data_IF_549992448213
#
_entry.id   IF_549992448213
#
_cell.length_a   1.000
_cell.length_b   1.000
_cell.length_c   1.000
_cell.angle_alpha   90.00
_cell.angle_beta   90.00
_cell.angle_gamma   90.00
#
_symmetry.space_group_name_H-M   'P 1'
#
loop_
_entity.id
_entity.type
_entity.pdbx_description
1 polymer ?
#
# COMPACT_ATOMS: atom_id res chain seq x y z
N UNK A 1 32.85 56.26 39.10
CA UNK A 1 34.34 56.13 37.98
C UNK A 1 34.42 54.64 37.85
N UNK A 2 33.84 54.27 36.74
CA UNK A 2 33.48 53.06 36.26
C UNK A 2 34.99 51.87 36.30
N UNK A 3 34.67 50.61 36.19
CA UNK A 3 36.00 49.84 35.58
C UNK A 3 35.02 48.53 34.86
N UNK A 4 34.96 48.86 33.37
CA UNK A 4 34.50 47.62 32.66
C UNK A 4 35.52 46.52 32.76
N UNK A 5 34.59 45.05 32.60
CA UNK A 5 35.92 43.88 31.97
C UNK A 5 34.71 43.30 31.33
N UNK A 6 35.20 43.50 29.91
CA UNK A 6 35.01 42.80 28.51
C UNK A 6 35.27 41.54 28.99
N UNK A 7 34.24 40.58 28.15
CA UNK A 7 33.70 38.79 28.33
C UNK A 7 34.16 39.12 26.92
N UNK A 8 34.57 38.25 26.40
CA UNK A 8 34.39 37.70 24.52
C UNK A 8 33.49 36.30 24.74
N UNK A 9 32.46 36.14 24.77
CA UNK A 9 31.24 35.28 24.17
C UNK A 9 31.86 34.22 23.18
N UNK A 10 32.35 32.86 23.20
CA UNK A 10 32.67 32.37 21.94
C UNK A 10 31.31 31.66 21.65
N UNK A 11 30.17 31.89 20.94
CA UNK A 11 29.11 30.94 20.26
C UNK A 11 29.87 29.87 19.30
N UNK A 12 29.49 28.82 20.14
CA UNK A 12 29.98 27.16 19.23
C UNK A 12 28.82 26.90 18.33
N UNK A 13 28.25 27.22 17.33
CA UNK A 13 26.84 26.98 16.48
C UNK A 13 27.52 25.31 16.03
N UNK A 14 26.85 25.04 17.05
CA UNK A 14 26.37 23.58 17.00
C UNK A 14 25.60 23.11 15.70
N UNK A 15 25.91 23.34 14.58
CA UNK A 15 24.75 23.04 13.17
C UNK A 15 24.61 21.19 13.30
N UNK A 16 23.11 21.39 14.06
CA UNK A 16 22.51 19.74 13.55
C UNK A 16 21.39 19.73 12.59
N UNK A 17 22.15 18.79 11.41
CA UNK A 17 21.92 18.94 10.34
C UNK A 17 20.93 17.92 10.36
N UNK A 18 19.51 18.73 9.79
CA UNK A 18 18.42 18.07 9.49
C UNK A 18 18.89 16.87 8.80
N UNK A 19 18.69 15.73 9.16
CA UNK A 19 18.34 14.73 8.38
C UNK A 19 16.76 14.66 8.72
N UNK A 20 16.13 14.62 7.07
CA UNK A 20 14.81 14.51 6.73
C UNK A 20 14.51 12.32 7.17
N UNK A 21 14.25 12.70 8.64
CA UNK A 21 13.47 11.68 8.52
C UNK A 21 12.21 11.34 7.85
N UNK A 22 12.25 10.57 6.85
CA UNK A 22 11.32 10.00 6.18
C UNK A 22 10.47 8.91 7.31
N UNK A 23 8.70 9.37 7.68
CA UNK A 23 8.25 8.74 8.41
C UNK A 23 7.26 7.78 7.60
N UNK A 24 7.55 6.29 7.76
CA UNK A 24 7.22 5.57 7.24
C UNK A 24 5.79 5.05 8.39
N UNK A 25 4.61 5.40 7.73
CA UNK A 25 3.44 5.42 8.39
C UNK A 25 3.05 3.99 8.32
N UNK A 26 2.33 3.53 9.32
CA UNK A 26 1.91 2.04 9.80
C UNK A 26 0.70 1.91 10.33
N UNK A 27 -0.21 0.96 9.66
CA UNK A 27 -1.58 0.60 10.20
C UNK A 27 -1.61 -0.68 10.40
N UNK A 28 -1.58 -1.15 11.68
CA UNK A 28 -1.20 -2.63 11.99
C UNK A 28 -0.34 -3.71 11.23
N UNK A 29 -0.38 -4.18 10.74
CA UNK A 29 -0.30 -5.43 9.41
C UNK A 29 0.42 -5.12 7.96
N UNK A 30 -0.19 -3.31 7.77
CA UNK A 30 0.31 -2.32 6.57
C UNK A 30 1.09 -1.48 6.72
N UNK A 31 1.53 -1.14 5.88
CA UNK A 31 2.55 0.32 6.14
C UNK A 31 2.62 0.87 4.48
N UNK A 32 3.67 2.05 4.43
CA UNK A 32 3.54 2.82 3.44
C UNK A 32 4.97 3.16 3.01
N UNK A 33 5.86 3.47 1.98
CA UNK A 33 6.52 4.09 1.61
C UNK A 33 6.83 5.86 1.56
N UNK A 34 6.56 6.20 3.08
CA UNK A 34 6.81 7.24 4.15
C UNK A 34 6.60 8.73 3.08
N UNK A 35 5.50 9.62 3.50
CA UNK A 35 5.33 10.69 2.72
C UNK A 35 4.41 11.02 1.98
N UNK A 36 3.51 9.64 1.76
CA UNK A 36 2.21 9.28 0.42
C UNK A 36 1.42 8.32 1.14
N UNK A 37 0.22 8.68 0.79
CA UNK A 37 -0.94 7.61 0.97
C UNK A 37 -0.84 6.23 0.37
N UNK A 38 0.07 5.97 -0.73
CA UNK A 38 0.32 4.37 -1.46
C UNK A 38 1.79 4.72 -1.81
N UNK A 39 2.28 4.00 -2.52
CA UNK A 39 1.75 2.24 -2.20
C UNK A 39 1.74 1.69 -0.99
N UNK A 40 0.76 1.18 -0.48
CA UNK A 40 0.57 0.37 0.52
C UNK A 40 1.16 -1.05 0.62
N UNK A 41 1.59 -1.60 1.56
CA UNK A 41 2.78 -2.71 1.80
C UNK A 41 1.74 -3.42 2.63
N UNK A 42 1.71 -5.18 2.52
CA UNK A 42 2.03 -6.04 3.52
C UNK A 42 3.24 -7.31 3.54
N UNK A 43 3.13 -7.86 4.43
CA UNK A 43 3.80 -9.29 4.41
C UNK A 43 3.00 -10.12 4.65
N UNK A 44 3.93 -11.32 4.74
CA UNK A 44 2.76 -12.62 5.48
C UNK A 44 3.75 -13.48 5.99
N UNK A 45 3.57 -14.23 6.43
CA UNK A 45 4.72 -15.41 7.38
C UNK A 45 5.24 -16.23 6.54
N UNK A 46 4.89 -16.72 5.37
CA UNK A 46 5.37 -17.11 4.39
C UNK A 46 6.98 -16.25 3.37
N UNK A 47 6.72 -15.07 3.71
CA UNK A 47 7.58 -14.07 3.21
C UNK A 47 7.54 -13.73 2.05
N UNK A 48 6.07 -13.37 1.71
CA UNK A 48 5.35 -13.02 0.32
C UNK A 48 4.96 -11.85 0.94
N UNK A 49 5.15 -10.58 -0.09
CA UNK A 49 4.68 -9.52 -0.04
C UNK A 49 3.63 -9.10 -0.98
N UNK A 50 2.07 -8.40 -0.59
CA UNK A 50 1.66 -7.59 -1.01
C UNK A 50 1.20 -6.04 -1.04
N UNK A 51 1.24 -5.33 -2.82
CA UNK A 51 1.24 -4.23 -2.63
C UNK A 51 -0.20 -4.19 -3.22
N UNK A 52 -0.42 -2.70 -2.60
CA UNK A 52 -1.78 -2.64 -3.21
C UNK A 52 -1.17 -0.77 -3.69
N UNK A 53 -1.97 -0.56 -4.93
CA UNK A 53 -1.28 1.36 -5.83
C UNK A 53 -2.52 1.38 -6.17
N UNK A 54 -2.88 2.66 -6.68
CA UNK A 54 -3.38 3.72 -7.64
C UNK A 54 -2.74 4.02 -8.39
N UNK A 55 -2.46 3.43 -9.56
CA UNK A 55 -1.48 3.51 -10.73
C UNK A 55 -2.41 3.37 -12.35
N UNK A 56 -1.87 4.34 -12.89
CA UNK A 56 -2.64 4.19 -14.89
C UNK A 56 -3.95 3.84 -14.63
N UNK A 57 -4.73 5.05 -13.71
CA UNK A 57 -6.40 4.82 -13.39
C UNK A 57 -6.44 3.07 -12.95
N UNK A 58 -6.05 2.44 -12.16
CA UNK A 58 -6.90 1.40 -12.14
C UNK A 58 -6.03 1.04 -10.46
N UNK A 59 -6.98 0.59 -10.06
CA UNK A 59 -5.97 -0.20 -8.62
C UNK A 59 -5.20 -1.46 -9.07
N UNK A 60 -3.93 -1.29 -8.58
CA UNK A 60 -2.92 -1.93 -9.04
C UNK A 60 -2.38 -2.81 -8.12
N UNK A 61 -2.80 -4.46 -8.13
CA UNK A 61 -2.27 -5.27 -6.67
C UNK A 61 -1.13 -5.89 -7.48
N UNK A 62 -0.25 -5.73 -6.43
CA UNK A 62 1.07 -6.75 -7.24
C UNK A 62 1.83 -7.31 -5.98
N UNK A 63 2.47 -8.70 -6.67
CA UNK A 63 2.78 -10.36 -5.20
C UNK A 63 3.79 -10.29 -5.76
N UNK A 64 4.91 -10.40 -4.95
CA UNK A 64 6.33 -10.96 -4.65
C UNK A 64 6.38 -11.76 -3.68
N UNK A 65 6.98 -12.94 -3.81
CA UNK A 65 7.30 -14.44 -3.37
C UNK A 65 9.15 -14.03 -3.07
N UNK A 66 9.52 -13.61 -1.94
CA UNK A 66 10.48 -13.11 -2.03
C UNK A 66 11.54 -14.35 -1.96
N UNK A 67 11.19 -15.38 -1.53
CA UNK A 67 12.24 -17.00 -1.58
C UNK A 67 12.08 -17.12 -3.17
N UNK A 68 11.25 -17.47 -3.58
CA UNK A 68 11.31 -17.82 -5.32
C UNK A 68 11.77 -16.91 -6.35
N UNK A 69 11.84 -15.17 -5.92
CA UNK A 69 12.12 -13.93 -6.70
C UNK A 69 11.36 -14.01 -7.82
N UNK A 70 9.80 -14.80 -7.06
CA UNK A 70 8.66 -14.48 -8.62
C UNK A 70 7.78 -12.92 -7.91
N UNK A 71 7.84 -12.37 -9.15
CA UNK A 71 7.58 -11.15 -8.96
C UNK A 71 6.20 -11.20 -10.15
N UNK A 72 5.06 -10.54 -9.76
CA UNK A 72 4.38 -10.02 -10.46
C UNK A 72 2.79 -9.07 -10.46
N UNK A 73 2.23 -8.26 -11.02
CA UNK A 73 1.29 -7.35 -10.51
C UNK A 73 0.15 -7.78 -11.87
N UNK A 74 -0.93 -6.82 -11.51
CA UNK A 74 -2.11 -7.02 -12.20
C UNK A 74 -2.35 -6.11 -14.00
N UNK A 75 -1.22 -5.41 -14.02
CA UNK A 75 -1.09 -4.84 -15.11
C UNK A 75 -0.16 -5.85 -16.24
N UNK A 76 0.40 -6.76 -15.64
CA UNK A 76 1.08 -7.80 -16.26
C UNK A 76 0.25 -8.88 -17.52
N UNK A 77 -1.10 -8.40 -17.88
CA UNK A 77 -2.26 -9.28 -19.09
C UNK A 77 -2.35 -11.06 -17.64
N UNK A 78 -2.33 -10.83 -16.76
CA UNK A 78 -2.57 -12.32 -16.07
C UNK A 78 -4.30 -12.80 -16.51
N UNK A 79 -4.40 -14.35 -16.26
CA UNK A 79 -5.81 -14.62 -16.47
C UNK A 79 -6.22 -14.92 -15.33
N UNK A 80 -7.55 -14.98 -15.02
CA UNK A 80 -8.16 -15.72 -13.27
C UNK A 80 -7.39 -14.69 -12.36
N UNK A 81 -7.55 -13.43 -12.39
CA UNK A 81 -6.47 -12.82 -11.24
C UNK A 81 -7.56 -12.14 -10.07
N UNK A 82 -7.94 -12.49 -8.76
CA UNK A 82 -8.40 -12.09 -8.36
C UNK A 82 -7.65 -11.83 -7.19
N UNK A 83 -8.17 -10.96 -6.01
CA UNK A 83 -8.11 -10.79 -4.82
C UNK A 83 -9.30 -11.28 -3.97
N UNK A 84 -8.75 -12.42 -3.28
CA UNK A 84 -9.61 -13.26 -2.25
C UNK A 84 -9.78 -12.48 -1.12
N UNK A 85 -10.82 -12.21 -0.50
CA UNK A 85 -11.10 -12.03 1.10
C UNK A 85 -11.71 -13.06 1.53
N UNK A 86 -11.45 -13.63 2.76
CA UNK A 86 -12.18 -14.26 3.24
C UNK A 86 -12.66 -15.87 2.11
N UNK A 87 -11.68 -16.41 1.11
CA UNK A 87 -11.90 -16.84 0.17
C UNK A 87 -12.90 -16.71 -0.92
N UNK A 88 -13.75 -14.91 -0.40
CA UNK A 88 -14.54 -15.10 -1.22
C UNK A 88 -13.52 -14.63 -2.53
N UNK A 89 -13.69 -14.37 -3.76
CA UNK A 89 -13.30 -13.63 -5.10
C UNK A 89 -13.56 -12.29 -5.50
N UNK A 90 -12.83 -11.45 -5.57
CA UNK A 90 -12.76 -10.27 -6.13
C UNK A 90 -12.39 -10.06 -7.67
N UNK A 91 -12.59 -9.53 -8.53
CA UNK A 91 -11.83 -9.51 -9.81
C UNK A 91 -10.74 -8.07 -9.81
N UNK A 92 -10.34 -8.39 -10.66
CA UNK A 92 -9.35 -6.72 -10.78
C UNK A 92 -9.17 -6.17 -12.40
N UNK A 93 -10.24 -6.48 -12.95
CA UNK A 93 -10.04 -6.03 -14.33
C UNK A 93 -10.37 -4.55 -14.01
N UNK A 94 -9.83 -3.88 -14.52
CA UNK A 94 -9.79 -2.42 -14.78
C UNK A 94 -10.96 -1.67 -15.56
N UNK A 95 -11.61 -2.26 -16.15
CA UNK A 95 -13.15 -2.00 -16.62
C UNK A 95 -14.29 -2.97 -17.05
N UNK A 96 -15.34 -2.57 -16.73
CA UNK A 96 -16.60 -3.36 -17.28
C UNK A 96 -16.97 -3.88 -18.64
N UNK A 97 -16.86 -5.05 -19.13
CA UNK A 97 -17.13 -5.32 -20.23
C UNK A 97 -18.55 -5.40 -20.82
N UNK A 98 -19.66 -5.62 -19.53
CA UNK A 98 -20.97 -5.25 -19.39
C UNK A 98 -21.66 -4.01 -19.24
N UNK A 99 -22.18 -3.41 -19.97
CA UNK A 99 -22.79 -2.26 -20.07
C UNK A 99 -23.68 -2.10 -18.96
N UNK A 100 -23.54 -1.09 -18.15
CA UNK A 100 -24.27 -0.98 -16.63
C UNK A 100 -23.51 -2.06 -15.03
N UNK A 101 -22.81 -2.26 -15.49
CA UNK A 101 -22.37 -2.88 -14.79
C UNK A 101 -20.89 -2.54 -13.92
N UNK A 102 -20.78 -2.39 -12.72
CA UNK A 102 -19.39 -1.81 -12.10
C UNK A 102 -18.34 -2.23 -12.16
N UNK A 103 -17.35 -1.59 -12.36
CA UNK A 103 -16.14 -2.27 -12.49
C UNK A 103 -15.60 -3.02 -11.60
N UNK A 104 -14.85 -4.40 -12.01
CA UNK A 104 -14.46 -5.08 -11.43
C UNK A 104 -13.68 -4.90 -10.22
N UNK A 105 -12.25 -4.01 -10.27
CA UNK A 105 -11.56 -3.04 -10.04
C UNK A 105 -12.02 -2.47 -8.61
N UNK A 106 -12.80 -1.80 -9.33
CA UNK A 106 -13.81 -0.74 -8.47
C UNK A 106 -14.12 -1.38 -6.99
N UNK A 107 -15.43 -2.76 -7.44
CA UNK A 107 -15.68 -2.98 -6.55
C UNK A 107 -14.99 -4.47 -5.43
N UNK A 108 -13.44 -4.33 -5.73
CA UNK A 108 -12.68 -4.68 -5.31
C UNK A 108 -12.27 -4.06 -3.80
N UNK A 109 -11.95 -2.63 -4.66
CA UNK A 109 -11.27 -1.62 -3.92
C UNK A 109 -12.25 -1.38 -2.52
N UNK A 110 -13.39 -1.31 -2.96
CA UNK A 110 -14.95 -1.17 -2.09
C UNK A 110 -14.45 -2.19 -0.78
N UNK A 111 -14.37 -3.40 -1.32
CA UNK A 111 -14.38 -4.58 -0.64
C UNK A 111 -13.25 -4.55 0.48
N UNK A 112 -11.99 -4.00 -0.14
CA UNK A 112 -10.87 -4.34 0.35
C UNK A 112 -10.89 -2.94 1.91
N UNK A 113 -11.71 -1.43 1.32
CA UNK A 113 -12.09 -0.80 2.44
C UNK A 113 -12.77 -1.67 3.56
N UNK A 114 -13.67 -2.44 2.89
CA UNK A 114 -14.15 -2.93 3.80
C UNK A 114 -13.87 -3.63 4.98
N UNK A 115 -12.84 -4.42 5.13
CA UNK A 115 -12.05 -5.26 5.59
C UNK A 115 -11.71 -5.13 6.93
N UNK A 116 -12.39 -7.00 8.03
CA UNK A 116 -12.19 -6.10 9.24
C UNK A 116 -10.72 -7.07 10.01
N UNK A 117 -10.31 -6.78 11.08
CA UNK A 117 -8.69 -6.77 11.83
C UNK A 117 -8.71 -8.46 11.44
N UNK A 118 -9.87 -9.35 11.36
CA UNK A 118 -9.80 -10.73 11.40
C UNK A 118 -9.34 -11.20 10.02
N UNK A 119 -9.83 -10.64 9.38
CA UNK A 119 -10.56 -11.12 7.82
C UNK A 119 -8.85 -11.11 6.70
N UNK A 120 -8.84 -12.02 6.10
CA UNK A 120 -7.68 -12.76 5.21
C UNK A 120 -7.34 -12.43 3.73
N UNK A 121 -6.68 -11.81 3.07
CA UNK A 121 -6.24 -11.88 2.01
C UNK A 121 -5.77 -12.43 1.28
N UNK A 122 -5.63 -12.83 0.14
CA UNK A 122 -5.10 -13.55 -0.49
C UNK A 122 -4.62 -12.82 -2.23
N UNK A 123 -3.65 -13.12 -2.67
CA UNK A 123 -3.92 -12.70 -4.45
C UNK A 123 -3.62 -14.06 -4.93
N UNK A 124 -4.44 -13.90 -6.03
CA UNK A 124 -4.15 -15.94 -7.03
C UNK A 124 -4.26 -15.12 -8.13
N UNK A 125 -3.55 -15.81 -8.94
CA UNK A 125 -4.45 -15.75 -10.90
C UNK A 125 -3.89 -17.15 -10.94
N UNK A 126 -4.25 -17.28 -12.33
CA UNK A 126 -4.06 -18.63 -13.64
C UNK A 126 -2.39 -18.95 -13.15
N UNK A 127 -1.17 -18.27 -13.50
CA UNK A 127 -0.17 -18.00 -13.36
C UNK A 127 0.74 -18.11 -12.05
N UNK A 128 0.73 -17.47 -11.09
CA UNK A 128 1.03 -17.50 -9.68
C UNK A 128 0.27 -18.40 -8.95
N UNK A 129 -0.60 -18.85 -8.98
CA UNK A 129 -1.55 -19.87 -8.00
C UNK A 129 -1.98 -19.04 -6.84
N UNK A 130 -2.59 -19.49 -5.82
CA UNK A 130 -3.07 -19.05 -4.72
C UNK A 130 -1.63 -18.48 -3.55
N UNK A 131 -1.87 -17.12 -3.34
CA UNK A 131 -0.20 -17.07 -2.11
C UNK A 131 -1.04 -17.28 -0.66
N UNK A 132 -0.09 -17.61 -0.09
CA UNK A 132 -0.37 -17.46 1.93
C UNK A 132 -1.16 -16.67 1.88
N UNK A 133 -2.16 -16.62 2.94
CA UNK A 133 -2.75 -15.85 3.41
C UNK A 133 -2.15 -14.36 4.52
N UNK A 134 -2.48 -13.08 3.79
CA UNK A 134 -1.99 -12.01 4.60
C UNK A 134 -2.97 -11.81 5.41
N UNK A 135 -2.72 -10.71 6.21
CA UNK A 135 -3.50 -9.87 7.21
C UNK A 135 -4.08 -8.82 6.53
N UNK A 136 -5.58 -8.52 6.94
CA UNK A 136 -6.21 -7.37 6.97
C UNK A 136 -5.91 -6.36 7.96
N UNK A 137 -5.51 -6.73 8.74
CA UNK A 137 -4.91 -5.70 10.17
C UNK A 137 -4.60 -4.46 9.98
N UNK A 138 -6.02 -3.67 9.85
CA UNK A 138 -5.28 -1.87 9.69
C UNK A 138 -5.12 -1.78 8.01
N UNK A 139 -5.29 -2.79 7.60
CA UNK A 139 -6.41 -2.20 6.06
C UNK A 139 -6.98 -1.06 5.91
N UNK A 140 -8.07 -1.18 6.52
CA UNK A 140 -9.18 -0.14 6.57
C UNK A 140 -8.40 0.93 6.64
N UNK A 141 -8.10 0.81 8.21
CA UNK A 141 -7.48 1.96 8.49
C UNK A 141 -6.42 2.90 7.35
N UNK A 142 -5.75 2.06 6.78
CA UNK A 142 -5.06 2.74 6.07
C UNK A 142 -4.84 3.22 4.40
N UNK A 143 -7.01 2.70 4.33
CA UNK A 143 -7.48 3.27 3.29
C UNK A 143 -8.46 3.88 3.50
N UNK A 144 -8.29 4.61 4.75
CA UNK A 144 -9.48 5.68 5.30
C UNK A 144 -8.76 7.18 4.19
N UNK A 145 -10.02 8.12 4.01
CA UNK A 145 -9.71 8.91 3.27
C UNK A 145 -9.14 8.61 1.84
N UNK A 146 -9.03 7.93 1.28
CA UNK A 146 -8.87 7.04 -0.32
C UNK A 146 -9.93 6.64 -0.51
N UNK A 147 -10.17 7.16 -1.97
CA UNK A 147 -11.36 7.32 -2.97
C UNK A 147 -10.99 6.19 -4.44
N UNK A 148 -12.14 5.57 -5.15
CA UNK A 148 -11.72 4.64 -6.24
C UNK A 148 -11.08 5.75 -7.03
N UNK A 149 -11.85 7.42 -7.01
CA UNK A 149 -11.56 8.28 -7.68
C UNK A 149 -9.90 9.10 -7.50
N UNK A 150 -9.16 8.43 -6.57
CA UNK A 150 -7.76 8.68 -6.40
C UNK A 150 -7.38 7.66 -7.33
N UNK A 151 -7.69 6.22 -7.09
CA UNK A 151 -6.90 5.14 -8.44
C UNK A 151 -7.20 6.14 -9.53
N UNK A 152 -8.30 6.66 -10.14
CA UNK A 152 -8.98 6.66 -11.33
C UNK A 152 -8.46 8.41 -11.92
N UNK A 153 -8.24 9.44 -11.40
CA UNK A 153 -8.12 10.19 -11.50
C UNK A 153 -6.44 11.22 -11.80
N UNK A 154 -5.54 10.09 -11.32
CA UNK A 154 -4.10 10.54 -11.15
C UNK A 154 -3.28 9.88 -12.43
N UNK A 155 -2.43 10.51 -13.23
CA UNK A 155 -2.09 9.88 -13.95
C UNK A 155 -0.67 9.12 -14.24
#
# INVERSE_FOLDING_TARGET
MNKFHTAILTALIVSFGASAAVIEQQWGDWRNSGGMAFPLFTENKAGEELTLNCSGHELVVAYEDKKSHYRVDSTEGLKDMYVLINKKAYALEPRSYVPGEPIPAQVTFDALKRTGPKDKIAFTSAQSGESKPFSAKGLSDALDGITWQDCTQFP
#
